data_IF_589243998356
#
_entry.id   IF_589243998356
#
_cell.length_a   1.000
_cell.length_b   1.000
_cell.length_c   1.000
_cell.angle_alpha   90.00
_cell.angle_beta   90.00
_cell.angle_gamma   90.00
#
_symmetry.space_group_name_H-M   'P 1'
#
loop_
_entity.id
_entity.type
_entity.pdbx_description
1 polymer ?
#
# COMPACT_ATOMS: atom_id res chain seq x y z
N UNK A 1 -31.35 9.35 -3.82
CA UNK A 1 -31.45 10.32 -2.17
C UNK A 1 -30.74 11.98 -2.48
N UNK A 2 -31.07 12.77 -1.58
CA UNK A 2 -30.09 14.29 -2.22
C UNK A 2 -28.92 14.09 -1.35
N UNK A 3 -27.60 14.12 -1.73
CA UNK A 3 -26.30 14.24 -1.77
C UNK A 3 -25.51 15.35 -1.69
N UNK A 4 -26.07 16.51 -1.47
CA UNK A 4 -26.01 17.92 -1.71
C UNK A 4 -24.96 18.21 -0.81
N UNK A 5 -25.22 17.93 0.40
CA UNK A 5 -24.81 18.07 1.19
C UNK A 5 -23.01 17.40 1.92
N UNK A 6 -22.82 16.43 0.57
CA UNK A 6 -21.79 15.77 1.02
C UNK A 6 -20.86 16.10 0.58
N UNK A 7 -19.35 16.37 0.68
CA UNK A 7 -18.51 17.34 -0.07
C UNK A 7 -17.11 16.93 0.74
N UNK A 8 -16.37 17.34 -0.55
CA UNK A 8 -14.71 16.91 -0.02
C UNK A 8 -13.83 15.45 -0.24
N UNK A 9 -12.97 15.15 -0.65
CA UNK A 9 -12.42 13.28 -0.49
C UNK A 9 -11.55 13.38 0.45
N UNK A 10 -11.94 12.97 1.51
CA UNK A 10 -10.95 12.67 2.52
C UNK A 10 -10.48 11.23 2.69
N UNK A 11 -8.90 11.73 3.02
CA UNK A 11 -7.58 10.87 3.36
C UNK A 11 -7.19 10.59 4.67
N UNK A 12 -7.91 9.10 5.30
CA UNK A 12 -7.45 9.11 6.54
C UNK A 12 -5.71 8.24 6.53
N UNK A 13 -5.34 9.34 7.11
CA UNK A 13 -3.97 9.27 7.22
C UNK A 13 -3.12 8.13 8.08
N UNK A 14 -2.32 7.09 7.59
CA UNK A 14 -2.10 6.14 8.41
C UNK A 14 -0.34 6.73 8.97
N UNK A 15 -0.73 6.49 10.68
CA UNK A 15 0.74 6.94 11.01
C UNK A 15 1.60 5.11 11.90
N UNK A 16 2.70 5.45 11.88
CA UNK A 16 3.82 4.66 12.22
C UNK A 16 4.64 5.21 13.27
N UNK A 17 4.28 5.06 14.65
CA UNK A 17 5.52 5.53 15.59
C UNK A 17 5.68 7.23 15.40
N UNK A 18 4.37 7.60 15.35
CA UNK A 18 4.02 9.16 15.09
C UNK A 18 4.50 9.67 13.71
N UNK A 19 4.69 9.02 13.07
CA UNK A 19 5.23 9.16 11.49
C UNK A 19 4.00 8.83 10.32
N UNK A 20 4.08 10.00 9.52
CA UNK A 20 2.97 9.56 8.03
C UNK A 20 4.06 8.55 7.37
N UNK A 21 3.16 7.42 7.19
CA UNK A 21 3.51 6.33 5.80
C UNK A 21 3.32 6.71 4.95
N UNK A 22 4.01 6.59 4.23
CA UNK A 22 4.27 7.18 2.61
C UNK A 22 2.76 6.59 1.43
N UNK A 23 1.88 5.64 1.74
CA UNK A 23 0.85 5.54 1.42
C UNK A 23 -0.43 6.85 1.94
N UNK A 24 -0.14 7.65 2.82
CA UNK A 24 -1.02 8.71 3.28
C UNK A 24 -0.67 9.66 1.63
N UNK A 25 0.58 9.97 1.96
CA UNK A 25 0.80 11.15 0.60
C UNK A 25 0.86 10.42 -0.71
N UNK A 26 1.01 9.07 -0.82
CA UNK A 26 0.46 8.45 -2.53
C UNK A 26 -1.01 8.84 -2.53
N UNK A 27 -1.90 8.65 -1.77
CA UNK A 27 -3.39 8.70 -1.45
C UNK A 27 -3.89 9.81 -1.52
N UNK A 28 -3.12 10.80 -0.84
CA UNK A 28 -3.29 12.37 -0.63
C UNK A 28 -3.06 13.23 -2.58
N UNK A 29 -2.18 12.57 -2.93
CA UNK A 29 -2.04 12.38 -4.04
C UNK A 29 -2.64 12.38 -5.14
N UNK A 30 -3.08 11.58 -5.10
CA UNK A 30 -4.63 10.60 -6.25
C UNK A 30 -6.14 11.28 -5.28
N UNK A 31 -5.95 11.41 -4.40
CA UNK A 31 -7.48 12.39 -3.99
C UNK A 31 -7.29 13.36 -4.81
N UNK A 32 -6.46 14.44 -5.00
CA UNK A 32 -5.84 15.32 -5.62
C UNK A 32 -6.39 15.66 -7.19
N UNK A 33 -6.35 14.68 -7.51
CA UNK A 33 -6.62 14.53 -9.15
C UNK A 33 -8.16 14.17 -9.60
N UNK A 34 -8.38 12.86 -8.25
CA UNK A 34 -10.15 13.25 -8.19
C UNK A 34 -10.82 14.00 -7.70
N UNK A 35 -10.31 14.94 -6.69
CA UNK A 35 -10.84 15.88 -6.65
C UNK A 35 -10.75 17.08 -7.71
N UNK A 36 -9.72 17.33 -8.64
CA UNK A 36 -9.90 18.63 -9.76
C UNK A 36 -10.68 17.75 -10.42
N UNK A 37 -10.88 16.73 -10.86
CA UNK A 37 -12.52 16.37 -11.71
C UNK A 37 -13.75 16.70 -11.28
N UNK A 38 -13.28 16.22 -9.83
CA UNK A 38 -15.17 16.41 -9.39
C UNK A 38 -15.60 17.84 -8.96
N UNK A 39 -14.36 18.65 -9.15
CA UNK A 39 -14.93 20.04 -8.43
C UNK A 39 -14.87 19.79 -7.05
N UNK A 40 -14.00 18.99 -6.15
CA UNK A 40 -14.33 18.88 -4.27
C UNK A 40 -12.86 19.43 -3.92
N UNK A 41 -12.82 19.38 -2.61
CA UNK A 41 -11.65 19.66 -1.59
C UNK A 41 -11.10 18.90 -1.24
N UNK A 42 -9.90 18.38 -1.04
CA UNK A 42 -9.32 17.57 -0.47
C UNK A 42 -8.42 17.46 1.01
N UNK A 43 -9.34 16.70 1.90
CA UNK A 43 -8.82 16.67 3.54
C UNK A 43 -8.00 15.67 3.73
N UNK A 44 -7.13 15.69 4.15
CA UNK A 44 -6.07 14.43 5.28
C UNK A 44 -6.59 14.75 6.76
N UNK A 45 -6.99 13.60 7.46
CA UNK A 45 -7.44 13.24 8.85
C UNK A 45 -6.23 12.33 9.43
N UNK A 46 -5.35 12.53 10.06
CA UNK A 46 -3.93 12.32 10.50
C UNK A 46 -4.72 12.11 12.51
N UNK A 47 -4.94 10.89 12.86
CA UNK A 47 -5.22 10.04 13.75
C UNK A 47 -3.72 9.16 14.62
N UNK A 48 -3.55 9.95 16.32
CA UNK A 48 -2.70 9.30 16.98
C UNK A 48 -2.27 9.70 18.30
N UNK A 49 -1.14 9.14 18.46
CA UNK A 49 -0.19 9.99 18.87
C UNK A 49 0.74 11.01 18.99
N UNK A 50 1.69 11.90 19.70
CA UNK A 50 3.11 12.45 18.94
C UNK A 50 3.44 12.40 17.96
N UNK A 51 2.24 13.35 17.52
CA UNK A 51 2.89 13.67 15.75
C UNK A 51 3.93 13.80 15.50
N UNK A 52 5.13 13.02 15.17
CA UNK A 52 6.89 13.64 14.69
C UNK A 52 6.81 14.73 13.55
N UNK A 53 5.79 14.10 12.68
CA UNK A 53 5.59 15.06 10.92
C UNK A 53 4.95 15.97 10.75
N UNK A 54 5.40 17.45 10.84
CA UNK A 54 4.39 18.44 10.44
C UNK A 54 3.23 17.61 9.62
N UNK A 55 2.01 18.43 9.97
CA UNK A 55 1.06 17.80 9.39
C UNK A 55 0.92 18.51 7.90
N UNK A 56 1.37 20.04 7.84
CA UNK A 56 1.44 20.95 6.60
C UNK A 56 2.17 19.97 5.27
N UNK A 57 3.25 18.84 5.98
CA UNK A 57 3.39 18.58 4.68
C UNK A 57 2.84 17.55 3.86
N UNK A 58 1.89 17.71 4.44
CA UNK A 58 0.82 17.41 3.21
C UNK A 58 0.12 18.08 2.17
N UNK A 59 0.00 19.57 2.67
CA UNK A 59 -0.34 20.24 1.94
C UNK A 59 0.32 20.55 0.25
N UNK A 60 1.50 20.74 0.09
CA UNK A 60 2.01 20.46 -0.77
C UNK A 60 2.11 19.17 -1.82
N UNK A 61 1.42 18.21 -1.17
CA UNK A 61 1.24 17.05 -1.85
C UNK A 61 -0.30 16.89 -2.05
N UNK A 62 -1.10 17.78 -2.38
CA UNK A 62 -2.55 17.67 -3.18
C UNK A 62 -3.56 18.35 -1.77
N UNK A 63 -3.18 18.08 -0.27
CA UNK A 63 -4.28 18.72 0.43
C UNK A 63 -4.60 19.94 0.49
N UNK A 64 -5.61 20.20 0.73
CA UNK A 64 -6.67 21.57 0.88
C UNK A 64 -6.67 21.48 2.90
N UNK A 65 -7.33 20.57 3.59
CA UNK A 65 -7.21 20.82 4.98
C UNK A 65 -6.30 19.74 5.67
N UNK A 66 -5.95 19.62 6.53
CA UNK A 66 -5.21 18.65 7.23
C UNK A 66 -5.37 18.76 9.09
N UNK A 67 -6.32 17.67 9.15
CA UNK A 67 -7.22 17.64 10.36
C UNK A 67 -6.47 16.82 11.46
N UNK A 68 -5.84 17.23 12.61
CA UNK A 68 -5.29 16.33 13.24
C UNK A 68 -5.63 15.75 14.75
N UNK A 69 -6.24 14.68 14.83
CA UNK A 69 -6.85 14.42 16.09
C UNK A 69 -5.19 13.71 16.79
N UNK A 70 -4.96 14.47 18.07
CA UNK A 70 -3.67 14.00 18.63
C UNK A 70 -4.41 13.61 19.83
N UNK A 71 -4.03 12.23 20.77
CA UNK A 71 -4.76 12.10 22.02
C UNK A 71 -3.95 10.80 22.37
N UNK A 72 -3.50 11.18 23.77
CA UNK A 72 -2.85 9.67 24.49
C UNK A 72 -3.05 8.87 24.10
N UNK A 73 -4.89 8.27 24.39
CA UNK A 73 -4.92 6.92 23.85
C UNK A 73 -5.17 6.10 22.89
N UNK A 74 -4.98 7.16 22.17
CA UNK A 74 -4.00 6.76 20.31
C UNK A 74 -3.02 6.10 20.01
N UNK A 75 -2.30 6.34 21.36
CA UNK A 75 -1.13 6.02 20.78
C UNK A 75 -0.48 4.65 20.23
N UNK A 76 -1.55 3.73 20.06
CA UNK A 76 -1.63 2.25 19.32
C UNK A 76 -2.79 2.32 19.26
N UNK A 77 -2.67 1.45 18.32
CA UNK A 77 -4.05 1.39 17.10
C UNK A 77 -5.07 0.28 18.58
N UNK A 78 -6.47 1.25 18.51
CA UNK A 78 -7.43 0.49 18.80
C UNK A 78 -8.58 0.83 17.83
N UNK A 79 -9.13 -0.23 17.56
CA UNK A 79 -10.25 0.05 16.63
C UNK A 79 -11.73 0.52 17.25
N UNK A 80 -12.16 0.45 18.36
CA UNK A 80 -12.88 1.09 19.20
C UNK A 80 -12.91 2.76 19.53
N UNK A 81 -11.39 2.73 20.07
CA UNK A 81 -11.04 4.24 20.51
C UNK A 81 -10.75 5.08 19.13
N UNK A 82 -10.59 4.66 18.33
CA UNK A 82 -9.96 5.18 17.19
C UNK A 82 -11.95 5.67 15.97
N UNK A 83 -12.31 4.71 16.13
CA UNK A 83 -13.75 4.78 15.10
C UNK A 83 -14.27 5.89 16.46
N UNK A 84 -14.39 6.04 17.64
CA UNK A 84 -15.36 6.61 18.87
C UNK A 84 -14.29 7.96 18.17
N UNK A 85 -13.48 8.24 17.89
CA UNK A 85 -12.83 9.12 17.72
C UNK A 85 -13.22 9.92 16.57
N UNK A 86 -13.75 9.22 15.31
CA UNK A 86 -13.88 9.72 14.22
C UNK A 86 -15.07 9.89 13.33
N UNK A 87 -15.90 9.11 14.00
CA UNK A 87 -17.28 8.73 13.78
C UNK A 87 -18.01 10.30 13.48
N UNK A 88 -17.88 10.85 14.60
CA UNK A 88 -18.39 11.97 15.28
C UNK A 88 -18.47 12.99 14.15
N UNK A 89 -16.86 13.74 13.74
CA UNK A 89 -15.97 14.09 12.86
C UNK A 89 -16.61 13.73 11.98
N UNK A 90 -16.84 13.20 11.08
CA UNK A 90 -17.37 12.37 10.10
C UNK A 90 -18.77 12.94 9.69
N UNK A 91 -19.82 11.62 10.49
CA UNK A 91 -21.14 12.26 10.69
C UNK A 91 -21.32 13.93 10.44
N UNK A 92 -20.44 14.60 11.43
CA UNK A 92 -20.49 15.94 10.87
C UNK A 92 -20.26 16.94 9.87
N UNK A 93 -18.91 16.43 9.07
CA UNK A 93 -18.00 17.32 7.80
C UNK A 93 -19.02 16.25 6.46
N UNK A 94 -19.83 15.32 6.60
CA UNK A 94 -20.40 14.52 5.72
C UNK A 94 -19.30 14.56 4.40
N UNK A 95 -18.85 13.88 4.54
CA UNK A 95 -17.51 13.78 3.44
C UNK A 95 -18.38 12.81 2.11
N UNK A 96 -17.69 13.25 0.89
CA UNK A 96 -18.74 13.14 -0.23
C UNK A 96 -18.28 11.34 -0.21
N UNK A 97 -16.66 11.22 -0.23
CA UNK A 97 -15.65 10.23 -0.58
C UNK A 97 -14.45 9.83 0.72
N UNK A 98 -14.53 8.74 1.17
CA UNK A 98 -13.43 8.64 1.99
C UNK A 98 -12.00 7.43 1.61
N UNK A 99 -10.90 7.53 1.73
CA UNK A 99 -10.07 7.10 1.05
C UNK A 99 -8.65 6.37 2.14
N UNK A 100 -8.45 5.38 2.58
CA UNK A 100 -7.82 4.81 3.46
C UNK A 100 -6.93 3.89 2.36
N UNK A 101 -5.27 3.74 3.00
CA UNK A 101 -4.24 2.48 2.83
C UNK A 101 -5.18 1.32 3.13
N UNK A 102 -4.88 0.26 2.38
CA UNK A 102 -5.21 -1.13 2.51
C UNK A 102 -4.29 -1.74 3.67
N UNK A 103 -3.60 -0.84 4.51
CA UNK A 103 -2.52 -0.96 5.58
C UNK A 103 -3.09 -2.11 6.49
N UNK A 104 -2.97 -2.93 7.51
CA UNK A 104 -3.60 -3.74 8.44
C UNK A 104 -4.59 -2.74 9.07
N UNK A 105 -4.09 -1.74 9.59
CA UNK A 105 -4.85 -0.25 10.25
C UNK A 105 -6.11 0.07 9.41
N UNK A 106 -6.09 0.13 7.73
CA UNK A 106 -6.92 0.51 7.09
C UNK A 106 -8.14 -0.30 6.97
N UNK A 107 -7.49 -1.66 7.03
CA UNK A 107 -8.61 -2.86 6.71
C UNK A 107 -9.39 -2.91 7.46
N UNK A 108 -8.84 -2.51 9.06
CA UNK A 108 -9.67 -3.03 10.35
C UNK A 108 -10.48 -1.68 10.38
N UNK A 109 -10.23 -0.17 9.95
CA UNK A 109 -11.22 0.55 10.76
C UNK A 109 -12.14 1.02 9.30
N UNK A 110 -11.90 1.33 8.49
CA UNK A 110 -12.61 1.70 7.02
C UNK A 110 -13.70 0.78 7.38
N UNK A 111 -14.08 -0.81 7.16
CA UNK A 111 -15.64 -1.25 7.64
C UNK A 111 -15.93 -1.12 8.90
N UNK A 112 -15.60 -0.42 10.35
CA UNK A 112 -15.68 0.11 10.95
C UNK A 112 -16.83 0.94 11.17
N UNK A 113 -15.81 1.90 9.95
CA UNK A 113 -16.46 3.46 10.10
C UNK A 113 -17.54 3.20 9.07
N UNK A 114 -17.51 2.69 8.12
CA UNK A 114 -18.64 2.50 7.05
C UNK A 114 -19.52 1.56 7.73
N UNK A 115 -19.64 0.83 8.71
CA UNK A 115 -20.96 0.73 9.53
C UNK A 115 -21.63 1.68 10.18
N UNK A 116 -21.19 2.54 10.84
CA UNK A 116 -21.29 3.42 12.01
C UNK A 116 -21.98 4.55 10.29
N UNK A 117 -21.02 4.64 9.73
CA UNK A 117 -21.67 5.98 8.70
C UNK A 117 -22.52 5.28 7.27
N UNK A 118 -23.56 4.25 8.31
CA UNK A 118 -24.38 3.63 7.00
C UNK A 118 -24.43 3.54 5.73
N UNK A 119 -22.69 3.35 4.69
CA UNK A 119 -22.35 2.88 3.97
C UNK A 119 -21.65 1.72 3.46
N UNK A 120 -21.75 1.23 2.40
CA UNK A 120 -20.59 -0.08 1.76
C UNK A 120 -19.02 0.59 1.83
N UNK A 121 -18.30 -0.09 1.70
CA UNK A 121 -16.82 -0.04 1.54
C UNK A 121 -15.56 -0.83 0.96
N UNK A 122 -15.28 -0.33 -0.28
CA UNK A 122 -14.58 -1.44 -1.65
C UNK A 122 -13.16 -1.90 -1.23
N UNK A 123 -13.09 -3.21 -0.55
CA UNK A 123 -11.26 -3.13 -0.58
C UNK A 123 -10.31 -3.45 -1.38
N UNK A 124 -9.27 -3.54 -1.04
CA UNK A 124 -8.49 -3.72 -2.12
C UNK A 124 -8.14 -2.94 -3.38
N UNK A 125 -8.56 -1.94 -3.03
CA UNK A 125 -8.88 -1.25 -4.64
C UNK A 125 -7.29 -1.15 -5.51
N UNK A 126 -6.69 -1.32 -6.47
CA UNK A 126 -5.78 -0.64 -7.15
C UNK A 126 -5.92 0.01 -8.40
N UNK A 127 -6.61 0.77 -8.93
CA UNK A 127 -6.84 1.96 -9.75
C UNK A 127 -8.33 2.51 -9.71
N UNK A 128 -8.00 4.01 -9.39
CA UNK A 128 -9.43 4.92 -8.98
C UNK A 128 -9.83 5.97 -9.91
N UNK A 129 -10.83 6.29 -10.65
CA UNK A 129 -11.19 7.10 -11.69
C UNK A 129 -12.75 7.99 -10.95
N UNK A 130 -12.84 8.83 -11.50
CA UNK A 130 -14.35 9.42 -11.92
C UNK A 130 -14.73 9.44 -12.82
N UNK A 131 -16.36 9.10 -12.41
CA UNK A 131 -17.55 9.53 -13.26
C UNK A 131 -17.98 10.96 -13.04
N UNK A 132 -17.72 11.94 -13.79
CA UNK A 132 -17.96 13.43 -13.19
C UNK A 132 -19.30 13.56 -14.41
N UNK A 133 -20.18 12.83 -14.79
CA UNK A 133 -21.40 13.26 -14.74
C UNK A 133 -22.17 12.49 -13.84
N UNK A 134 -21.95 12.09 -13.00
CA UNK A 134 -22.64 11.21 -11.94
C UNK A 134 -21.93 11.67 -10.40
N UNK A 135 -21.25 12.51 -10.68
CA UNK A 135 -20.64 12.55 -9.37
C UNK A 135 -19.78 11.39 -8.40
N UNK A 136 -19.34 10.53 -9.18
CA UNK A 136 -19.06 8.68 -8.43
C UNK A 136 -17.86 8.80 -8.87
N UNK A 137 -16.94 8.30 -7.70
CA UNK A 137 -15.46 7.33 -7.94
C UNK A 137 -16.02 6.29 -8.03
N UNK A 138 -14.91 5.78 -9.46
CA UNK A 138 -15.22 4.58 -9.50
C UNK A 138 -14.03 3.41 -8.94
N UNK A 139 -14.20 2.57 -8.50
CA UNK A 139 -13.22 2.00 -7.65
C UNK A 139 -13.00 0.82 -8.09
N UNK A 140 -11.71 0.65 -8.80
CA UNK A 140 -11.62 -1.15 -9.68
C UNK A 140 -10.25 -2.08 -8.98
N UNK A 141 -10.76 -2.57 -9.09
CA UNK A 141 -10.27 -4.29 -8.51
C UNK A 141 -9.56 -5.17 -8.82
N UNK A 142 -8.70 -5.86 -8.47
CA UNK A 142 -8.70 -7.26 -9.08
C UNK A 142 -9.76 -8.29 -8.69
N UNK A 143 -10.60 -9.04 -9.51
CA UNK A 143 -11.75 -9.95 -8.71
C UNK A 143 -11.31 -11.32 -9.40
N UNK A 144 -11.87 -12.42 -8.48
CA UNK A 144 -11.71 -13.61 -9.47
C UNK A 144 -10.20 -14.30 -9.50
N UNK A 145 -9.31 -13.99 -8.31
CA UNK A 145 -8.40 -14.36 -8.39
C UNK A 145 -7.00 -13.80 -9.62
N UNK A 146 -7.99 -12.13 -9.58
CA UNK A 146 -7.18 -11.71 -10.79
C UNK A 146 -7.68 -11.58 -12.01
N UNK A 147 -8.15 -12.12 -12.68
CA UNK A 147 -8.39 -12.33 -13.99
C UNK A 147 -9.75 -11.33 -14.60
N UNK A 148 -9.70 -10.77 -13.96
CA UNK A 148 -11.17 -10.19 -14.20
C UNK A 148 -11.00 -8.72 -13.12
N UNK A 149 -11.21 -7.66 -13.76
CA UNK A 149 -11.14 -6.03 -13.21
C UNK A 149 -12.38 -5.50 -12.65
N UNK A 150 -12.99 -5.67 -11.51
CA UNK A 150 -14.10 -5.58 -11.10
C UNK A 150 -14.23 -3.62 -10.78
N UNK A 151 -15.22 -3.06 -11.23
CA UNK A 151 -15.67 -1.45 -11.19
C UNK A 151 -16.81 -1.69 -10.43
N UNK A 152 -16.41 -1.29 -9.12
CA UNK A 152 -17.32 -0.55 -7.92
C UNK A 152 -17.67 0.57 -7.75
N UNK A 153 -19.02 1.15 -8.01
CA UNK A 153 -19.61 2.18 -7.35
C UNK A 153 -20.91 2.11 -6.13
N UNK A 154 -20.68 3.58 -5.72
CA UNK A 154 -21.54 3.65 -4.88
C UNK A 154 -22.54 4.57 -4.81
N UNK A 155 -23.81 4.58 -5.61
CA UNK A 155 -24.72 5.53 -6.36
C UNK A 155 -25.37 6.10 -5.22
N UNK A 156 -26.31 5.10 -4.67
CA UNK A 156 -27.15 5.14 -3.51
C UNK A 156 -26.71 5.59 -1.75
N UNK A 157 -25.42 5.88 -1.60
CA UNK A 157 -25.58 5.54 0.19
C UNK A 157 -23.70 6.58 -0.47
N UNK A 158 -23.83 7.49 0.73
CA UNK A 158 -22.44 8.28 1.45
C UNK A 158 -22.12 7.96 2.48
N UNK A 159 -20.83 8.51 2.60
CA UNK A 159 -19.62 8.57 1.67
C UNK A 159 -19.54 6.90 1.10
N UNK A 160 -19.22 7.61 -0.06
CA UNK A 160 -18.59 6.58 -0.95
C UNK A 160 -17.03 5.85 -0.43
N UNK A 161 -16.46 4.68 0.34
CA UNK A 161 -15.61 4.27 1.22
C UNK A 161 -14.94 3.32 0.31
N UNK A 162 -13.62 3.46 0.65
CA UNK A 162 -12.17 2.06 -0.04
C UNK A 162 -11.13 2.56 0.63
N UNK A 163 -10.64 0.95 0.29
CA UNK A 163 -9.23 1.01 0.83
C UNK A 163 -8.30 0.98 -0.51
N UNK A 164 -7.37 1.29 -0.77
CA UNK A 164 -6.28 1.45 -1.37
C UNK A 164 -5.39 0.44 -1.23
N UNK A 165 -4.63 -0.13 -2.02
CA UNK A 165 -3.29 -0.97 -1.99
C UNK A 165 -1.82 -0.19 -1.56
N UNK A 166 -1.13 -0.11 -0.84
CA UNK A 166 0.02 0.94 -0.96
C UNK A 166 0.97 0.28 -1.67
N UNK A 167 1.73 1.72 -2.88
CA UNK A 167 2.92 1.43 -3.61
C UNK A 167 1.73 1.00 -4.96
N UNK A 168 0.55 1.68 -5.00
CA UNK A 168 -0.18 1.45 -6.28
C UNK A 168 0.04 2.89 -7.25
N UNK A 169 -0.22 4.06 -6.45
CA UNK A 169 -0.15 5.25 -7.10
C UNK A 169 1.30 5.92 -6.77
N UNK A 170 1.38 6.53 -7.87
CA UNK A 170 2.96 7.32 -7.32
C UNK A 170 3.25 8.23 -6.33
N UNK A 171 4.13 8.27 -5.72
CA UNK A 171 4.44 9.41 -4.59
C UNK A 171 4.37 10.85 -5.42
N UNK A 172 3.33 11.67 -5.08
CA UNK A 172 2.77 13.32 -5.91
C UNK A 172 4.20 13.52 -5.94
N UNK A 173 4.98 14.45 -6.98
CA UNK A 173 5.50 15.85 -6.51
C UNK A 173 5.36 17.07 -5.98
N UNK A 174 5.91 17.32 -4.67
CA UNK A 174 5.40 18.01 -4.41
C UNK A 174 5.41 19.66 -4.46
N UNK A 175 4.27 20.24 -4.48
CA UNK A 175 4.37 21.72 -4.83
C UNK A 175 4.25 22.59 -3.87
N UNK A 176 5.17 23.44 -3.75
CA UNK A 176 5.68 24.46 -3.06
C UNK A 176 4.72 26.12 -2.82
N UNK A 177 4.04 25.56 -4.10
CA UNK A 177 2.73 26.88 -4.20
C UNK A 177 1.55 26.92 -3.54
N UNK A 178 1.11 25.34 -3.16
CA UNK A 178 0.22 25.38 -2.77
C UNK A 178 -0.25 25.56 -1.24
N UNK A 179 -1.24 26.14 -0.86
CA UNK A 179 -1.73 27.24 0.52
C UNK A 179 -3.23 26.01 0.86
N UNK A 180 -2.56 25.76 2.15
CA UNK A 180 -4.00 24.52 2.76
C UNK A 180 -4.27 25.18 4.27
N UNK A 181 -4.59 24.55 4.93
CA UNK A 181 -5.30 24.93 7.09
C UNK A 181 -4.97 23.32 7.33
N UNK A 182 -4.08 23.45 8.83
CA UNK A 182 -4.00 22.43 9.72
C UNK A 182 -4.72 22.66 10.57
N UNK A 183 -5.56 21.91 11.10
CA UNK A 183 -6.73 22.20 12.26
C UNK A 183 -6.71 21.05 13.12
N UNK A 184 -6.31 21.59 14.17
CA UNK A 184 -6.45 20.60 15.24
C UNK A 184 -7.85 20.18 15.93
N UNK A 185 -8.51 19.19 16.05
CA UNK A 185 -9.40 18.49 16.79
C UNK A 185 -9.14 17.75 17.85
N UNK A 186 -10.09 18.61 19.12
CA UNK A 186 -10.16 17.95 19.91
C UNK A 186 -11.11 17.04 20.11
N UNK A 187 -11.21 15.51 20.65
CA UNK A 187 -11.28 14.39 21.14
C UNK A 187 -11.62 14.05 22.27
N UNK A 188 -12.67 13.44 23.05
CA UNK A 188 -12.91 12.97 24.23
C UNK A 188 -13.05 11.70 24.49
N UNK A 189 -11.70 10.93 25.01
CA UNK A 189 -11.20 9.69 24.83
C UNK A 189 -11.22 9.57 26.90
N UNK A 190 -11.47 8.59 27.01
CA UNK A 190 -11.35 7.56 28.08
C UNK A 190 -11.00 6.44 28.26
N UNK A 191 -9.96 5.39 29.18
CA UNK A 191 -9.67 4.20 29.24
C UNK A 191 -10.72 3.41 28.95
N UNK A 192 -12.33 3.80 29.53
CA UNK A 192 -12.71 2.40 28.90
C UNK A 192 -13.38 2.57 27.61
N UNK A 193 -12.94 3.46 27.01
CA UNK A 193 -13.39 3.87 25.38
C UNK A 193 -12.47 2.48 24.84
N UNK A 194 -11.05 2.33 25.18
CA UNK A 194 -10.24 1.11 24.62
C UNK A 194 -11.28 -0.16 24.35
N UNK A 195 -10.90 -1.04 23.88
CA UNK A 195 -11.88 -2.44 23.03
C UNK A 195 -10.60 -3.15 23.75
N UNK A 196 -9.27 -3.43 23.85
CA UNK A 196 -7.80 -4.03 23.98
C UNK A 196 -7.66 -2.99 25.05
N UNK A 197 -6.61 -4.15 26.15
CA UNK A 197 -5.24 -3.81 27.13
C UNK A 197 -4.22 -4.23 26.40
N UNK A 198 -2.96 -3.31 26.02
CA UNK A 198 -2.15 -3.12 25.15
C UNK A 198 -1.53 -3.96 26.49
N UNK A 199 -0.83 -5.32 26.35
CA UNK A 199 -0.13 -6.42 28.17
C UNK A 199 1.47 -5.63 27.10
N UNK A 200 2.11 -5.57 26.18
CA UNK A 200 3.50 -5.44 25.59
C UNK A 200 3.34 -5.72 23.87
N UNK A 201 4.63 -4.82 23.85
CA UNK A 201 5.54 -4.84 22.20
C UNK A 201 6.34 -5.88 21.79
N UNK A 202 6.25 -6.69 21.41
CA UNK A 202 7.22 -7.87 20.82
C UNK A 202 7.74 -7.20 19.90
N UNK A 203 9.12 -6.44 19.56
CA UNK A 203 9.71 -5.98 18.48
C UNK A 203 10.02 -7.45 18.00
N UNK A 204 9.23 -7.65 16.75
CA UNK A 204 10.28 -8.59 15.69
C UNK A 204 11.70 -8.19 15.11
N UNK A 205 12.42 -9.03 14.70
CA UNK A 205 13.84 -8.40 14.22
C UNK A 205 13.55 -7.75 13.00
N UNK A 206 14.69 -6.13 13.26
CA UNK A 206 14.16 -5.06 12.53
C UNK A 206 15.15 -5.74 10.87
N UNK A 207 14.00 -5.79 10.23
CA UNK A 207 14.26 -6.17 8.87
C UNK A 207 15.15 -5.06 7.96
N UNK A 208 16.30 -5.38 8.17
CA UNK A 208 17.19 -4.39 7.69
C UNK A 208 17.32 -4.14 5.55
N UNK A 209 16.68 -4.56 5.04
CA UNK A 209 16.31 -4.44 3.92
C UNK A 209 14.46 -4.85 3.24
N UNK A 210 13.72 -3.94 3.95
CA UNK A 210 12.26 -4.67 4.12
C UNK A 210 11.80 -4.35 1.90
N UNK A 211 11.09 -5.94 1.77
CA UNK A 211 10.91 -5.41 0.22
C UNK A 211 10.37 -4.62 0.09
N UNK A 212 8.90 -4.04 0.65
CA UNK A 212 8.20 -2.96 0.26
C UNK A 212 8.81 -1.74 0.11
N UNK A 213 9.88 -1.51 0.50
CA UNK A 213 10.63 0.00 0.68
C UNK A 213 11.62 -0.29 -1.11
N UNK A 214 11.84 -1.07 -1.56
CA UNK A 214 13.30 -1.36 -2.34
C UNK A 214 13.51 -0.76 -3.18
N UNK A 215 14.43 -0.25 -3.87
CA UNK A 215 14.52 0.34 -5.24
C UNK A 215 14.46 -0.99 -6.52
N UNK A 216 15.40 -2.17 -5.99
CA UNK A 216 15.72 -3.14 -6.56
C UNK A 216 15.16 -4.70 -5.69
N UNK A 217 14.55 -5.45 -6.51
CA UNK A 217 13.87 -6.54 -5.29
C UNK A 217 14.59 -7.99 -6.57
N UNK A 218 15.11 -8.77 -5.88
CA UNK A 218 15.21 -9.60 -6.27
C UNK A 218 14.88 -11.03 -5.96
N UNK A 219 13.41 -11.30 -6.23
CA UNK A 219 12.46 -12.41 -5.65
C UNK A 219 13.03 -14.06 -6.44
N UNK A 220 12.82 -14.72 -5.78
CA UNK A 220 13.09 -16.31 -6.04
C UNK A 220 11.82 -17.16 -5.86
N UNK A 221 11.14 -18.21 -6.93
CA UNK A 221 10.10 -18.78 -6.74
C UNK A 221 10.44 -20.41 -6.91
N UNK A 222 9.41 -20.89 -6.79
CA UNK A 222 9.97 -22.69 -7.04
C UNK A 222 10.31 -23.28 -7.63
N UNK A 223 11.11 -22.41 -9.09
CA UNK A 223 11.68 -22.95 -9.50
C UNK A 223 13.29 -23.45 -9.09
N UNK A 224 13.73 -22.00 -7.75
CA UNK A 224 14.72 -22.45 -7.12
C UNK A 224 14.54 -24.09 -6.75
N UNK A 225 15.84 -24.51 -6.25
CA UNK A 225 14.97 -26.15 -5.95
C UNK A 225 16.43 -26.43 -4.66
N UNK A 226 17.42 -25.97 -4.72
CA UNK A 226 18.20 -26.14 -3.74
C UNK A 226 18.49 -24.59 -2.59
N UNK A 227 19.11 -25.35 -1.09
CA UNK A 227 19.37 -24.46 -0.23
C UNK A 227 20.73 -23.50 -1.14
N UNK A 228 21.62 -23.83 -1.73
CA UNK A 228 22.63 -23.62 -2.43
C UNK A 228 22.51 -22.57 -3.20
N UNK A 229 21.12 -23.14 -4.03
CA UNK A 229 20.85 -21.66 -5.29
C UNK A 229 20.37 -20.70 -3.96
N UNK A 230 19.53 -21.03 -3.23
CA UNK A 230 18.66 -19.89 -2.96
C UNK A 230 19.68 -19.31 -2.20
N UNK A 231 21.18 -19.57 -1.62
CA UNK A 231 22.39 -18.81 -1.22
C UNK A 231 22.50 -17.67 -2.21
N UNK A 232 23.27 -18.30 -3.90
CA UNK A 232 22.91 -17.81 -5.08
C UNK A 232 22.14 -16.77 -5.06
N UNK A 233 21.10 -16.50 -4.88
CA UNK A 233 20.33 -15.56 -5.31
C UNK A 233 20.40 -14.77 -3.88
N UNK A 234 20.36 -14.61 -2.79
CA UNK A 234 20.83 -13.70 -1.81
C UNK A 234 22.40 -13.00 -2.01
N UNK A 235 23.35 -13.61 -2.49
CA UNK A 235 24.54 -13.25 -3.02
C UNK A 235 24.46 -12.27 -4.58
N UNK A 236 23.39 -12.49 -5.27
CA UNK A 236 23.01 -12.09 -6.63
C UNK A 236 22.60 -10.72 -5.92
N UNK A 237 21.35 -10.56 -4.76
CA UNK A 237 21.25 -9.40 -3.83
C UNK A 237 21.86 -8.72 -3.62
N UNK A 238 23.24 -9.52 -2.70
CA UNK A 238 23.81 -8.07 -2.02
C UNK A 238 25.15 -7.38 -3.16
N UNK A 239 25.20 -8.31 -3.91
CA UNK A 239 25.72 -7.47 -5.13
C UNK A 239 24.92 -6.36 -5.93
N UNK A 240 23.49 -6.34 -6.00
CA UNK A 240 22.76 -5.04 -6.25
C UNK A 240 22.67 -4.33 -5.50
N UNK A 241 22.89 -4.31 -3.90
CA UNK A 241 22.15 -3.78 -3.07
C UNK A 241 20.75 -3.22 -3.05
N UNK A 242 19.96 -4.75 -3.53
CA UNK A 242 18.66 -5.25 -3.61
C UNK A 242 18.38 -5.55 -2.49
N UNK A 243 16.78 -5.54 -2.04
CA UNK A 243 16.23 -6.68 -0.98
C UNK A 243 15.37 -7.84 -1.91
N UNK A 244 16.06 -9.00 -0.89
CA UNK A 244 15.84 -10.29 -1.19
C UNK A 244 14.12 -10.68 -0.97
N UNK A 245 13.39 -11.06 -1.85
CA UNK A 245 11.84 -11.12 -2.21
C UNK A 245 12.02 -13.08 -2.16
N UNK A 246 10.58 -13.55 -1.48
CA UNK A 246 10.43 -14.31 -2.11
C UNK A 246 8.87 -14.67 -2.47
N UNK A 247 8.36 -15.92 -3.16
CA UNK A 247 6.96 -16.52 -3.52
C UNK A 247 6.27 -17.38 -2.14
N UNK A 248 5.21 -17.28 -2.13
CA UNK A 248 4.65 -18.32 -1.22
C UNK A 248 5.21 -19.66 -0.81
N UNK A 249 5.43 -20.39 -1.69
CA UNK A 249 6.31 -21.85 -1.94
C UNK A 249 7.47 -21.51 -1.12
N UNK A 250 7.94 -20.64 -1.10
CA UNK A 250 9.24 -20.48 -0.66
C UNK A 250 9.56 -20.35 0.98
N UNK A 251 8.28 -19.04 1.35
CA UNK A 251 8.33 -19.11 2.50
C UNK A 251 8.01 -20.18 3.47
N UNK A 252 7.24 -20.91 2.59
CA UNK A 252 6.48 -21.94 3.27
C UNK A 252 7.55 -23.10 3.82
N UNK A 253 8.25 -23.29 2.76
CA UNK A 253 9.33 -24.17 2.90
C UNK A 253 10.72 -23.38 4.09
N UNK A 254 10.21 -22.08 4.81
CA UNK A 254 10.98 -21.62 6.05
C UNK A 254 12.55 -21.40 4.99
N UNK A 255 12.81 -20.95 3.67
CA UNK A 255 14.33 -20.68 3.25
C UNK A 255 13.96 -19.31 2.75
N UNK A 256 13.10 -18.61 3.29
CA UNK A 256 12.99 -17.26 3.58
C UNK A 256 11.52 -16.67 4.93
N UNK A 257 11.57 -15.72 5.75
CA UNK A 257 10.59 -15.72 6.28
C UNK A 257 9.33 -14.75 5.68
N UNK A 258 8.37 -14.93 6.03
CA UNK A 258 7.25 -14.74 5.85
C UNK A 258 7.03 -13.21 5.50
N UNK A 259 7.64 -12.28 6.38
CA UNK A 259 7.99 -10.85 6.19
C UNK A 259 8.38 -10.65 4.61
N UNK A 260 8.91 -11.14 3.97
CA UNK A 260 9.96 -11.03 2.75
C UNK A 260 8.90 -11.87 1.45
N UNK A 261 7.86 -12.42 1.78
CA UNK A 261 6.52 -12.95 0.74
C UNK A 261 6.20 -11.84 -0.28
N UNK A 262 6.08 -12.19 -1.69
CA UNK A 262 5.40 -11.01 -2.25
C UNK A 262 4.17 -11.75 -2.97
N UNK A 263 2.98 -10.83 -2.87
CA UNK A 263 1.83 -11.94 -3.45
C UNK A 263 0.70 -11.17 -2.58
N UNK A 264 -0.37 -11.65 -2.81
CA UNK A 264 -1.88 -11.55 -2.93
C UNK A 264 -1.66 -11.48 -1.40
N UNK A 265 -1.59 -12.39 -0.64
CA UNK A 265 -1.51 -12.64 1.05
C UNK A 265 -0.08 -12.44 1.45
N UNK A 266 0.83 -11.40 1.18
CA UNK A 266 1.87 -10.93 1.42
C UNK A 266 2.40 -9.29 1.55
N UNK A 267 3.62 -9.30 0.66
CA UNK A 267 3.90 -7.55 0.63
C UNK A 267 3.45 -7.51 -0.90
N UNK A 268 3.24 -5.84 -1.03
CA UNK A 268 3.17 -5.54 -2.19
C UNK A 268 4.37 -4.79 -2.25
N UNK A 269 5.12 -4.54 -3.72
CA UNK A 269 6.40 -4.17 -3.92
C UNK A 269 5.96 -3.38 -5.36
N UNK A 270 6.85 -1.99 -5.07
CA UNK A 270 6.87 -1.21 -6.29
C UNK A 270 8.39 -0.51 -6.90
N UNK A 271 9.12 -1.78 -7.20
CA UNK A 271 10.94 -1.28 -7.07
C UNK A 271 10.87 -0.71 -8.58
N UNK A 272 11.80 -0.14 -9.18
CA UNK A 272 12.57 0.30 -10.22
C UNK A 272 12.66 -1.14 -10.93
N UNK A 273 13.16 -2.12 -10.24
CA UNK A 273 14.06 -3.27 -11.03
C UNK A 273 13.44 -4.57 -10.15
N UNK A 274 12.53 -5.26 -10.82
CA UNK A 274 12.25 -6.56 -10.31
C UNK A 274 12.87 -8.07 -10.92
N UNK A 275 13.52 -8.79 -10.51
CA UNK A 275 14.30 -9.61 -11.08
C UNK A 275 13.28 -11.05 -10.47
N UNK A 276 12.88 -12.02 -11.29
CA UNK A 276 11.88 -12.91 -11.23
C UNK A 276 12.66 -14.33 -11.50
N UNK A 277 13.34 -14.71 -10.31
CA UNK A 277 14.50 -15.98 -10.39
C UNK A 277 12.93 -17.26 -10.27
N UNK A 278 12.81 -18.24 -11.55
CA UNK A 278 12.02 -19.51 -11.44
C UNK A 278 11.03 -18.85 -10.85
N UNK A 279 10.01 -17.99 -10.55
CA UNK A 279 8.78 -17.23 -11.03
C UNK A 279 7.78 -17.56 -11.57
N UNK A 280 6.68 -18.30 -11.75
CA UNK A 280 6.02 -18.78 -12.69
C UNK A 280 4.42 -17.96 -12.94
N UNK A 281 5.03 -17.00 -12.57
CA UNK A 281 3.77 -15.93 -12.73
C UNK A 281 2.91 -15.36 -12.80
N UNK A 282 2.25 -16.30 -11.69
CA UNK A 282 0.96 -16.47 -11.17
C UNK A 282 0.33 -15.39 -10.83
N UNK A 283 -0.55 -14.89 -11.28
CA UNK A 283 -1.60 -13.74 -10.66
C UNK A 283 -1.21 -13.15 -9.26
N UNK A 284 -1.44 -14.08 -8.93
CA UNK A 284 -1.57 -14.26 -6.94
C UNK A 284 -0.17 -13.25 -6.41
N UNK A 285 0.64 -13.78 -7.45
CA UNK A 285 1.98 -13.15 -7.19
C UNK A 285 2.32 -11.78 -8.03
N UNK A 286 1.39 -11.66 -9.09
CA UNK A 286 2.19 -10.97 -9.91
C UNK A 286 1.33 -9.69 -9.47
N UNK A 287 0.03 -9.65 -9.27
CA UNK A 287 -1.12 -8.69 -8.78
C UNK A 287 -0.43 -7.39 -7.92
N UNK A 288 0.54 -8.06 -7.18
CA UNK A 288 1.52 -7.41 -5.68
C UNK A 288 2.66 -6.70 -6.07
N UNK A 289 3.26 -6.73 -7.57
CA UNK A 289 4.42 -6.52 -8.02
C UNK A 289 4.11 -5.50 -9.21
N UNK A 290 4.19 -3.82 -8.95
CA UNK A 290 4.22 -2.89 -9.91
C UNK A 290 5.35 -2.37 -9.95
N UNK A 291 7.01 -3.07 -11.04
CA UNK A 291 7.82 -2.65 -10.93
C UNK A 291 7.88 -1.82 -12.19
N UNK A 292 9.24 -0.70 -12.42
CA UNK A 292 9.28 -0.12 -13.76
C UNK A 292 9.90 -0.88 -14.49
N UNK A 293 10.78 -2.35 -14.20
CA UNK A 293 11.01 -3.04 -15.24
C UNK A 293 11.01 -4.52 -14.45
N UNK A 294 10.39 -5.50 -15.09
CA UNK A 294 10.58 -6.62 -14.80
C UNK A 294 11.44 -7.86 -15.43
N UNK A 295 12.46 -7.84 -14.73
CA UNK A 295 13.45 -9.18 -15.55
C UNK A 295 13.25 -10.82 -15.11
N UNK A 296 12.54 -11.62 -16.00
CA UNK A 296 12.32 -12.77 -16.01
C UNK A 296 13.20 -13.74 -16.29
N UNK A 297 13.59 -14.80 -15.53
CA UNK A 297 14.14 -16.26 -15.42
C UNK A 297 13.67 -17.27 -15.18
N UNK A 298 13.07 -18.24 -16.15
CA UNK A 298 12.40 -19.38 -16.38
C UNK A 298 13.10 -20.27 -17.04
N UNK A 299 12.92 -21.57 -16.50
CA UNK A 299 13.18 -22.53 -18.03
C UNK A 299 11.78 -22.97 -18.50
N UNK A 300 11.14 -22.90 -18.25
CA UNK A 300 9.93 -22.99 -18.98
C UNK A 300 9.86 -21.56 -19.51
N UNK A 301 9.94 -21.56 -21.08
CA UNK A 301 8.87 -20.20 -21.86
C UNK A 301 7.90 -20.43 -21.89
N UNK A 302 6.83 -21.09 -21.98
CA UNK A 302 5.48 -21.12 -21.68
C UNK A 302 4.99 -20.89 -19.96
N UNK A 303 5.83 -20.32 -18.91
CA UNK A 303 5.68 -19.87 -18.05
C UNK A 303 4.87 -18.31 -18.51
N UNK A 304 3.76 -17.58 -17.57
CA UNK A 304 3.20 -16.65 -17.63
C UNK A 304 3.95 -15.35 -17.08
N UNK A 305 5.20 -15.97 -16.73
CA UNK A 305 5.76 -14.42 -16.08
C UNK A 305 6.80 -14.12 -17.73
N UNK A 306 6.87 -14.92 -18.17
CA UNK A 306 7.65 -14.88 -19.73
C UNK A 306 6.93 -13.70 -20.58
N UNK A 307 5.64 -14.12 -20.50
CA UNK A 307 4.94 -12.49 -21.52
C UNK A 307 4.38 -11.39 -20.69
N UNK A 308 5.05 -11.55 -19.52
CA UNK A 308 4.64 -10.41 -18.28
C UNK A 308 5.67 -9.45 -18.14
N UNK A 309 7.43 -9.87 -18.52
CA UNK A 309 8.64 -9.53 -17.86
C UNK A 309 9.00 -8.32 -19.41
N UNK A 310 9.45 -7.31 -19.10
CA UNK A 310 9.99 -6.29 -19.89
C UNK A 310 11.39 -6.94 -20.75
N UNK A 311 11.96 -8.61 -19.78
CA UNK A 311 13.38 -8.71 -20.40
C UNK A 311 12.63 -10.57 -19.55
N UNK A 312 12.90 -11.13 -20.68
CA UNK A 312 12.56 -12.96 -20.46
C UNK A 312 13.57 -13.68 -21.11
N UNK A 313 14.19 -13.82 -19.97
CA UNK A 313 15.60 -14.89 -20.19
C UNK A 313 14.91 -16.63 -19.99
N UNK A 314 14.86 -17.60 -21.08
CA UNK A 314 14.67 -18.75 -21.06
C UNK A 314 16.00 -19.21 -20.93
N UNK A 315 16.18 -20.05 -19.20
CA UNK A 315 17.24 -20.77 -18.63
C UNK A 315 17.00 -21.33 -17.52
N UNK A 316 18.01 -21.66 -17.22
CA UNK A 316 18.40 -23.42 -15.69
C UNK A 316 19.07 -22.18 -14.71
N UNK A 317 18.02 -22.04 -13.78
CA UNK A 317 18.80 -21.30 -12.84
C UNK A 317 20.21 -21.47 -12.48
N UNK A 318 20.39 -23.26 -12.33
CA UNK A 318 21.53 -23.41 -11.80
C UNK A 318 22.56 -23.06 -12.26
N UNK A 319 22.83 -22.83 -13.87
CA UNK A 319 23.43 -22.40 -14.96
C UNK A 319 23.68 -21.14 -14.92
N UNK A 320 22.43 -20.14 -15.24
CA UNK A 320 22.37 -19.06 -15.18
C UNK A 320 22.86 -17.91 -13.83
N UNK A 321 22.74 -18.21 -12.94
CA UNK A 321 22.77 -17.31 -11.38
C UNK A 321 24.51 -17.29 -11.37
N UNK A 322 25.51 -18.46 -11.30
CA UNK A 322 26.66 -18.47 -11.18
C UNK A 322 27.13 -17.28 -12.57
N UNK A 323 26.68 -17.18 -13.75
CA UNK A 323 27.70 -16.22 -15.02
C UNK A 323 27.34 -15.08 -14.52
N UNK A 324 25.89 -14.68 -14.34
CA UNK A 324 25.46 -13.52 -14.15
C UNK A 324 26.25 -12.78 -13.11
N UNK A 325 26.20 -13.23 -11.88
CA UNK A 325 27.11 -13.39 -10.38
C UNK A 325 28.49 -12.58 -10.78
N UNK A 326 28.77 -14.06 -11.93
CA UNK A 326 30.47 -13.68 -11.76
C UNK A 326 30.71 -12.03 -13.36
N UNK A 327 29.72 -11.67 -13.56
CA UNK A 327 29.14 -10.75 -14.90
C UNK A 327 29.51 -9.61 -14.21
N UNK A 328 28.45 -9.37 -13.64
CA UNK A 328 28.46 -8.18 -11.83
C UNK A 328 29.35 -7.99 -11.39
N UNK A 329 30.25 -9.09 -10.85
CA UNK A 329 31.01 -8.99 -10.06
C UNK A 329 32.43 -8.12 -11.23
N UNK A 330 32.73 -8.66 -12.30
CA UNK A 330 33.16 -8.55 -13.28
C UNK A 330 33.27 -6.77 -13.80
N UNK A 331 31.93 -6.50 -13.87
CA UNK A 331 31.50 -4.63 -14.18
C UNK A 331 31.73 -3.94 -12.96
N UNK A 332 31.48 -4.33 -11.68
CA UNK A 332 31.97 -4.02 -10.66
C UNK A 332 33.24 -3.51 -10.14
N UNK A 333 34.25 -4.55 -10.64
CA UNK A 333 35.95 -4.11 -10.61
C UNK A 333 36.45 -3.21 -11.65
N UNK A 334 35.98 -2.53 -12.43
CA UNK A 334 36.10 -2.24 -13.30
C UNK A 334 35.72 -0.21 -12.91
#
# INVERSE_FOLDING_TARGET
MDFSEHKGIYVIGALANGKIQKVTGELTGEARVLADQLGEEVAVVLIGADLKDPASSLIPLGADKVYVIDHPLLAHYDGKAYQKALAPFLLEKKPDTIIFGATPFGRDLAPRLAAELVCGVTADVTELSADTEKGLVIWSRPAMDGNIMADIVSPDYRPQVGTVRPGIFKYPQADASRTGEVISLSVSLEEKDLGTVLKEIIAGEKDSHPVENAKVVVAGGRGIRTEGEWAKLHELADLLGAAVGCSRPIAELGWEPHRHQIGQTGKGVAPKIYFALGISGAMQHMCAVNADIVIAVNKDPKAPIMEMADYAVEADLKDFLPLLIEKIKALKSK
#
